data_IF_850438958511
#
_entry.id   IF_850438958511
#
_cell.length_a   1.000
_cell.length_b   1.000
_cell.length_c   1.000
_cell.angle_alpha   90.00
_cell.angle_beta   90.00
_cell.angle_gamma   90.00
#
_symmetry.space_group_name_H-M   'P 1'
#
loop_
_entity.id
_entity.type
_entity.pdbx_description
1 polymer ?
#
# COMPACT_ATOMS: atom_id res chain seq x y z
N UNK A 1 -4.48 -11.48 -4.96
CA UNK A 1 -4.30 -9.80 -4.77
C UNK A 1 -3.02 -9.40 -4.77
N UNK A 2 -2.70 -8.63 -5.28
CA UNK A 2 -1.20 -8.23 -5.24
C UNK A 2 -1.36 -6.74 -4.95
N UNK A 3 -0.34 -6.44 -3.81
CA UNK A 3 -0.26 -5.41 -3.35
C UNK A 3 -0.48 -3.71 -4.33
N UNK A 4 0.84 -4.54 -5.72
CA UNK A 4 1.18 -3.61 -6.56
C UNK A 4 -0.70 -2.84 -7.29
N UNK A 5 -1.52 -4.04 -7.34
CA UNK A 5 -3.00 -3.58 -7.77
C UNK A 5 -3.64 -3.03 -6.62
N UNK A 6 -3.60 -3.51 -5.86
CA UNK A 6 -4.73 -2.78 -4.66
C UNK A 6 -4.50 -0.71 -4.42
N UNK A 7 -2.79 -0.87 -4.47
CA UNK A 7 -2.53 0.71 -4.64
C UNK A 7 -2.73 1.22 -5.27
N UNK A 8 -2.37 0.69 -6.90
CA UNK A 8 -2.81 1.24 -8.42
C UNK A 8 -3.57 1.81 -8.60
N UNK A 9 -5.26 0.79 -7.85
CA UNK A 9 -6.14 1.03 -8.30
C UNK A 9 -6.60 2.35 -7.44
N UNK A 10 -6.43 2.31 -5.86
CA UNK A 10 -6.39 3.51 -5.45
C UNK A 10 -5.76 4.75 -6.12
N UNK A 11 -5.00 4.35 -6.58
CA UNK A 11 -4.09 5.93 -7.13
C UNK A 11 -5.22 6.41 -7.87
N UNK A 12 -5.50 5.13 -8.85
CA UNK A 12 -6.24 5.79 -10.16
C UNK A 12 -7.44 6.28 -9.96
N UNK A 13 -8.14 5.40 -9.14
CA UNK A 13 -9.32 6.23 -8.48
C UNK A 13 -9.23 7.70 -7.89
N UNK A 14 -8.49 7.86 -6.65
CA UNK A 14 -7.98 9.32 -6.89
C UNK A 14 -7.86 9.92 -7.96
N UNK A 15 -7.59 10.29 -9.09
CA UNK A 15 -7.63 10.77 -10.16
C UNK A 15 -6.40 11.99 -9.92
N UNK A 16 -5.34 11.58 -8.90
CA UNK A 16 -4.37 12.29 -8.67
C UNK A 16 -3.06 12.09 -8.96
N UNK A 17 -2.30 12.84 -9.23
CA UNK A 17 -0.73 12.42 -9.84
C UNK A 17 0.23 12.09 -8.26
N UNK A 18 1.00 11.20 -9.20
CA UNK A 18 1.99 10.77 -8.21
C UNK A 18 2.36 11.69 -6.58
N UNK A 19 3.14 13.22 -7.65
CA UNK A 19 3.49 13.93 -6.53
C UNK A 19 2.55 14.60 -5.63
N UNK A 20 1.17 14.91 -6.11
CA UNK A 20 0.19 15.26 -5.45
C UNK A 20 -0.18 14.33 -4.04
N UNK A 21 -0.12 13.03 -4.49
CA UNK A 21 -0.07 12.19 -3.76
C UNK A 21 1.25 11.85 -2.30
N UNK A 22 2.28 12.52 -3.20
CA UNK A 22 3.52 12.43 -2.09
C UNK A 22 3.41 14.05 -1.29
N UNK A 23 3.00 14.94 -1.88
CA UNK A 23 2.54 16.32 -1.01
C UNK A 23 1.50 16.20 0.30
N UNK A 24 0.82 14.95 -0.11
CA UNK A 24 -0.52 14.79 1.10
C UNK A 24 0.08 13.88 2.02
N UNK A 25 1.26 12.85 1.68
CA UNK A 25 1.62 12.05 2.46
C UNK A 25 2.91 13.11 3.30
N UNK A 26 3.46 14.09 2.69
CA UNK A 26 4.59 14.56 3.43
C UNK A 26 3.43 15.46 4.71
N UNK A 27 2.84 16.33 4.23
CA UNK A 27 1.65 16.51 5.24
C UNK A 27 1.63 15.30 6.66
N UNK A 28 1.85 14.34 6.47
CA UNK A 28 1.30 13.10 7.35
C UNK A 28 2.22 12.51 8.08
N UNK A 29 3.61 13.63 7.46
CA UNK A 29 5.21 13.34 8.66
C UNK A 29 5.89 12.05 7.97
N UNK A 30 5.36 11.35 6.50
CA UNK A 30 5.85 10.29 5.42
C UNK A 30 6.24 10.98 4.39
N UNK A 31 7.93 11.08 4.31
CA UNK A 31 8.54 11.82 2.66
C UNK A 31 9.16 10.78 2.06
N UNK A 32 8.58 10.70 0.72
CA UNK A 32 9.76 9.55 -0.42
C UNK A 32 9.34 10.09 -1.67
N UNK A 33 10.20 9.90 -2.71
CA UNK A 33 9.90 10.11 -4.00
C UNK A 33 9.07 9.80 -4.74
N UNK A 34 8.86 9.96 -5.75
CA UNK A 34 7.78 10.03 -7.28
C UNK A 34 8.55 8.33 -7.90
N UNK A 35 9.15 8.77 -8.18
CA UNK A 35 10.08 7.12 -8.26
C UNK A 35 9.43 5.84 -7.39
N UNK A 36 10.21 6.36 -6.33
CA UNK A 36 9.48 5.17 -5.03
C UNK A 36 8.29 4.78 -5.44
N UNK A 37 7.23 6.12 -5.72
CA UNK A 37 6.17 5.46 -5.51
C UNK A 37 5.44 4.73 -6.66
N UNK A 38 6.07 5.21 -7.60
CA UNK A 38 5.78 4.89 -9.07
C UNK A 38 6.30 3.00 -8.73
N UNK A 39 7.20 2.56 -8.39
CA UNK A 39 7.45 1.39 -8.11
C UNK A 39 6.88 0.40 -7.58
N UNK A 40 6.78 1.18 -6.37
CA UNK A 40 5.47 0.22 -5.09
C UNK A 40 4.33 -0.58 -6.13
N UNK A 41 3.57 1.04 -7.02
CA UNK A 41 2.59 1.10 -7.57
C UNK A 41 2.80 -0.34 -8.88
N UNK A 42 3.49 -0.11 -9.31
CA UNK A 42 3.80 -1.50 -10.54
C UNK A 42 4.39 -2.36 -9.99
N UNK A 43 4.48 -2.63 -8.93
CA UNK A 43 4.97 -4.37 -7.96
C UNK A 43 6.96 -4.68 -8.47
N UNK A 44 7.63 -3.22 -9.01
CA UNK A 44 9.26 -3.53 -9.40
C UNK A 44 9.42 -3.69 -7.84
N UNK A 45 9.03 -2.62 -6.44
CA UNK A 45 9.70 -2.73 -5.12
C UNK A 45 8.86 -3.34 -4.73
N UNK A 46 8.52 -4.18 -3.34
CA UNK A 46 7.83 -4.92 -2.42
C UNK A 46 7.09 -4.02 -1.53
N UNK A 47 6.32 -4.24 -1.12
CA UNK A 47 5.12 -3.31 -0.21
C UNK A 47 6.49 -2.45 0.75
N UNK A 48 5.95 -1.47 1.15
CA UNK A 48 6.54 -0.33 1.86
C UNK A 48 6.38 -0.89 3.44
N UNK A 49 6.82 -0.08 4.23
CA UNK A 49 6.80 -0.15 5.87
C UNK A 49 5.09 -0.31 6.18
N UNK A 50 4.43 -0.28 7.22
CA UNK A 50 3.33 -0.29 7.70
C UNK A 50 3.00 1.46 7.80
N UNK A 51 4.23 1.74 8.34
CA UNK A 51 3.67 2.99 8.87
C UNK A 51 3.26 4.26 6.79
N UNK A 52 3.93 3.89 5.64
CA UNK A 52 3.64 4.50 4.54
C UNK A 52 2.48 3.75 4.51
N UNK A 53 2.54 2.32 4.29
CA UNK A 53 0.76 1.90 4.33
C UNK A 53 -0.21 2.41 4.85
N UNK A 54 -0.28 3.25 6.02
CA UNK A 54 -1.53 3.95 6.87
C UNK A 54 -1.39 4.46 6.54
N UNK A 55 0.02 5.70 5.84
CA UNK A 55 -0.34 7.19 5.48
C UNK A 55 -1.04 7.25 3.94
N UNK A 56 -0.28 5.97 3.30
CA UNK A 56 -0.84 6.06 1.90
C UNK A 56 -2.83 5.58 2.14
N UNK A 57 -2.75 4.84 3.06
CA UNK A 57 -4.56 4.67 3.02
C UNK A 57 -5.50 5.89 3.61
N UNK A 58 -4.52 6.68 4.72
CA UNK A 58 -5.33 8.07 4.89
C UNK A 58 -5.47 8.79 3.80
N UNK A 59 -4.46 8.93 3.53
CA UNK A 59 -4.85 9.97 2.12
C UNK A 59 -5.22 9.64 1.15
N UNK A 60 -5.52 8.07 0.60
CA UNK A 60 -6.26 7.67 -0.50
C UNK A 60 -7.87 7.07 -0.03
N UNK A 61 -7.80 6.69 1.45
CA UNK A 61 -9.68 6.62 1.49
C UNK A 61 -10.49 7.27 1.68
N UNK A 62 -10.07 8.52 1.54
CA UNK A 62 -11.46 9.52 0.84
C UNK A 62 -12.12 9.33 -0.47
N UNK A 63 -11.13 9.06 -1.22
CA UNK A 63 -11.30 9.38 -2.97
C UNK A 63 -11.06 7.85 -3.12
N UNK A 64 -11.00 6.89 -2.64
CA UNK A 64 -10.67 5.49 -3.29
C UNK A 64 -10.86 4.29 -2.02
N UNK A 65 -11.96 4.52 -1.39
CA UNK A 65 -12.52 3.74 0.02
C UNK A 65 -10.95 2.42 0.69
N UNK A 66 -9.77 3.08 0.14
CA UNK A 66 -8.96 2.32 0.36
C UNK A 66 -8.35 2.28 1.75
N UNK A 67 -8.45 0.97 2.21
CA UNK A 67 -8.17 0.65 4.49
C UNK A 67 -7.08 0.64 3.94
N UNK A 68 -5.94 0.44 5.68
CA UNK A 68 -5.12 -0.03 5.82
C UNK A 68 -4.66 -1.59 5.55
N UNK A 69 -6.17 -1.84 6.25
CA UNK A 69 -5.97 -3.49 6.35
C UNK A 69 -6.22 -3.80 4.53
N UNK A 70 -6.00 -3.21 4.15
CA UNK A 70 -6.38 -3.66 2.57
C UNK A 70 -4.95 -3.84 2.15
N UNK A 71 -4.13 -2.84 2.21
CA UNK A 71 -3.20 -2.48 2.07
C UNK A 71 -1.99 -3.54 3.01
N UNK A 72 -2.41 -4.20 4.28
CA UNK A 72 -1.57 -5.19 4.83
C UNK A 72 -1.51 -6.48 4.75
N UNK A 73 -3.18 -6.56 4.47
CA UNK A 73 -3.62 -7.87 3.63
C UNK A 73 -2.88 -8.12 2.47
N UNK A 74 -2.83 -7.84 1.41
CA UNK A 74 -1.83 -7.33 0.61
C UNK A 74 -0.62 -7.86 0.58
N UNK A 75 0.33 -7.00 1.58
CA UNK A 75 1.17 -7.34 1.76
C UNK A 75 1.66 -8.24 2.96
N UNK A 76 1.09 -8.91 3.74
CA UNK A 76 1.20 -9.86 4.52
C UNK A 76 0.64 -11.22 3.41
N UNK A 77 0.24 -11.57 2.32
CA UNK A 77 0.00 -12.18 1.84
C UNK A 77 1.25 -12.44 0.65
N UNK A 78 1.76 -11.54 0.42
CA UNK A 78 2.94 -11.56 -0.26
C UNK A 78 4.40 -12.17 0.45
N UNK A 79 4.90 -11.53 1.63
CA UNK A 79 6.04 -11.47 2.52
C UNK A 79 5.67 -13.07 3.16
N UNK A 80 4.94 -13.50 3.58
CA UNK A 80 4.56 -14.47 4.80
C UNK A 80 4.22 -15.78 3.25
N UNK A 81 5.47 -16.84 3.86
CA UNK A 81 5.17 -17.63 3.04
C UNK A 81 3.72 -18.97 3.13
N UNK A 82 3.16 -19.57 2.26
CA UNK A 82 1.99 -19.97 2.29
C UNK A 82 1.75 -21.00 3.37
N UNK A 83 2.63 -21.69 4.39
CA UNK A 83 3.07 -23.00 5.14
C UNK A 83 2.83 -22.39 6.69
N UNK A 84 3.54 -20.97 6.19
CA UNK A 84 3.24 -20.25 7.75
C UNK A 84 2.26 -19.35 7.79
N UNK A 85 1.29 -19.15 6.59
CA UNK A 85 -0.51 -18.47 6.62
C UNK A 85 -1.40 -19.84 6.67
N UNK A 86 -0.61 -21.22 6.75
CA UNK A 86 -1.48 -21.99 7.22
C UNK A 86 -1.56 -22.78 8.72
N UNK A 87 -0.55 -22.41 9.08
CA UNK A 87 -0.01 -22.84 10.35
C UNK A 87 -0.53 -21.85 11.34
N UNK A 88 -0.87 -20.33 11.03
CA UNK A 88 -1.06 -19.34 11.57
C UNK A 88 -3.18 -19.60 11.60
N UNK A 89 -3.49 -19.96 10.63
CA UNK A 89 -5.06 -20.53 10.26
C UNK A 89 -5.54 -21.43 10.83
N UNK A 90 -4.50 -22.70 11.47
CA UNK A 90 -4.66 -23.38 11.68
C UNK A 90 -4.85 -23.56 13.47
N UNK A 91 -4.15 -22.14 13.87
CA UNK A 91 -4.29 -21.79 15.64
C UNK A 91 -2.86 -22.47 15.97
N UNK A 92 -1.58 -23.13 15.46
CA UNK A 92 -0.19 -23.25 15.74
C UNK A 92 0.69 -21.60 16.45
#
# INVERSE_FOLDING_TARGET
MIYANVLSDAVIKSGWTYSKIIEKCRARGVCFSRSYLSKICTGVLPPPSDRINKVLAEVLSPVSELTYQQLALAKYKQIIPADILEAIASGQ
#
